data_IF_924142081859
#
_entry.id   IF_924142081859
#
_cell.length_a   1.000
_cell.length_b   1.000
_cell.length_c   1.000
_cell.angle_alpha   90.00
_cell.angle_beta   90.00
_cell.angle_gamma   90.00
#
_symmetry.space_group_name_H-M   'P 1'
#
loop_
_entity.id
_entity.type
_entity.pdbx_description
1 polymer ?
#
# COMPACT_ATOMS: atom_id res chain seq x y z
N UNK A 1 22.17 8.81 31.38
CA UNK A 1 21.83 8.71 29.97
C UNK A 1 20.34 8.83 29.81
N UNK A 2 19.36 9.11 29.41
CA UNK A 2 18.04 8.58 29.50
C UNK A 2 17.72 7.64 28.10
N UNK A 3 17.69 6.53 28.29
CA UNK A 3 16.75 5.55 26.64
C UNK A 3 15.75 6.09 26.95
N UNK A 4 15.30 7.31 26.48
CA UNK A 4 14.12 7.65 25.16
C UNK A 4 13.71 6.70 24.49
N UNK A 5 13.03 5.72 23.89
CA UNK A 5 12.56 5.08 22.78
C UNK A 5 12.62 5.86 21.96
N UNK A 6 13.15 5.22 21.33
CA UNK A 6 13.17 6.16 19.55
C UNK A 6 12.10 5.82 19.26
N UNK A 7 10.93 6.76 19.16
CA UNK A 7 9.45 5.95 18.81
C UNK A 7 9.58 5.61 16.98
N UNK A 8 9.63 4.46 16.56
CA UNK A 8 9.99 3.91 15.66
C UNK A 8 8.48 4.88 14.54
N UNK A 9 9.58 5.29 13.17
CA UNK A 9 9.17 5.96 12.38
C UNK A 9 7.71 5.52 11.57
N UNK A 10 7.21 6.50 11.27
CA UNK A 10 5.99 5.81 10.88
C UNK A 10 5.51 7.21 9.50
N UNK A 11 4.81 6.27 8.74
CA UNK A 11 4.31 6.89 7.50
C UNK A 11 2.80 7.17 7.39
N UNK A 12 2.53 8.29 7.08
CA UNK A 12 1.06 8.48 7.59
C UNK A 12 0.56 9.36 6.31
N UNK A 13 -0.41 9.40 5.68
CA UNK A 13 -0.71 9.79 4.50
C UNK A 13 -2.38 9.83 4.45
N UNK A 14 -3.27 10.64 4.84
CA UNK A 14 -4.74 11.31 4.62
C UNK A 14 -4.71 11.70 3.34
N UNK A 15 -6.49 11.10 2.74
CA UNK A 15 -6.99 11.86 1.37
C UNK A 15 -8.52 11.69 1.85
N UNK A 16 -9.08 12.43 1.16
CA UNK A 16 -10.67 13.00 1.32
C UNK A 16 -11.16 12.60 -0.41
N UNK A 17 -11.87 11.83 -0.63
CA UNK A 17 -12.46 11.32 -1.95
C UNK A 17 -14.32 12.11 -2.44
N UNK A 18 -14.80 12.40 -3.56
CA UNK A 18 -15.47 13.02 -3.31
C UNK A 18 -17.00 11.51 -4.08
N UNK A 19 -16.63 10.95 -3.16
CA UNK A 19 -17.72 9.34 -3.29
C UNK A 19 -17.82 8.84 -1.91
N UNK A 20 -19.19 7.98 -1.92
CA UNK A 20 -19.21 7.37 -0.98
C UNK A 20 -18.20 5.66 -0.21
N UNK A 21 -18.37 5.61 0.70
CA UNK A 21 -17.27 4.78 1.70
C UNK A 21 -17.39 3.57 0.94
N UNK A 22 -18.90 3.30 0.42
CA UNK A 22 -18.92 1.54 -0.35
C UNK A 22 -18.13 1.56 -1.56
N UNK A 23 -18.20 2.77 -2.62
CA UNK A 23 -17.53 3.20 -3.50
C UNK A 23 -16.01 2.70 -3.18
N UNK A 24 -15.41 3.82 -2.47
CA UNK A 24 -14.05 3.51 -2.32
C UNK A 24 -13.40 2.44 -1.85
N UNK A 25 -14.43 1.51 -1.28
CA UNK A 25 -13.66 -0.01 -0.28
C UNK A 25 -13.68 -0.44 -1.44
N UNK A 26 -15.18 -0.24 -2.66
CA UNK A 26 -14.99 -1.67 -4.10
C UNK A 26 -13.69 -1.14 -4.68
N UNK A 27 -13.23 -0.42 -4.70
CA UNK A 27 -11.89 0.27 -5.46
C UNK A 27 -10.42 -0.71 -5.01
N UNK A 28 -11.04 -1.13 -3.27
CA UNK A 28 -9.68 -2.02 -3.06
C UNK A 28 -9.81 -3.82 -3.29
N UNK A 29 -10.90 -3.53 -3.03
CA UNK A 29 -11.94 -5.30 -3.28
C UNK A 29 -12.04 -5.59 -4.62
N UNK A 30 -12.06 -5.28 -5.93
CA UNK A 30 -12.63 -5.35 -6.87
C UNK A 30 -10.97 -5.58 -7.99
N UNK A 31 -10.59 -6.57 -8.17
CA UNK A 31 -9.61 -6.54 -9.23
C UNK A 31 -9.53 -5.29 -10.73
N UNK A 32 -10.46 -5.28 -10.89
CA UNK A 32 -10.74 -4.94 -12.11
C UNK A 32 -10.55 -3.45 -12.19
N UNK A 33 -11.15 -2.81 -10.77
CA UNK A 33 -10.60 -1.50 -10.43
C UNK A 33 -9.41 -1.34 -10.06
N UNK A 34 -8.78 -2.23 -8.80
CA UNK A 34 -7.33 -2.33 -8.89
C UNK A 34 -5.92 -2.20 -9.83
N UNK A 35 -6.37 -2.58 -11.39
CA UNK A 35 -5.66 -2.59 -12.19
C UNK A 35 -5.65 -1.20 -12.83
N UNK A 36 -6.86 0.12 -12.72
CA UNK A 36 -6.99 0.89 -12.66
C UNK A 36 -6.22 2.15 -12.21
N UNK A 37 -6.04 2.07 -11.07
CA UNK A 37 -5.57 3.12 -10.17
C UNK A 37 -4.68 2.74 -9.52
N UNK A 38 -4.44 1.27 -9.09
CA UNK A 38 -3.07 1.23 -8.00
C UNK A 38 -1.78 0.64 -8.56
N UNK A 39 -0.75 1.52 -7.86
CA UNK A 39 0.51 1.37 -8.62
C UNK A 39 0.54 3.14 -9.32
N UNK A 40 1.85 3.30 -9.21
CA UNK A 40 2.72 4.07 -9.79
C UNK A 40 2.39 4.84 -11.24
N UNK A 41 1.28 6.05 -11.11
CA UNK A 41 1.15 6.44 -12.57
C UNK A 41 2.08 6.31 -13.60
N UNK A 42 1.64 5.84 -14.91
CA UNK A 42 2.45 5.45 -16.08
C UNK A 42 2.64 4.41 -15.77
N UNK A 43 2.85 3.26 -15.21
CA UNK A 43 2.63 2.10 -15.16
C UNK A 43 1.91 1.51 -14.97
N UNK A 44 1.73 0.41 -15.91
CA UNK A 44 0.46 -0.69 -15.93
C UNK A 44 0.77 -1.62 -14.65
N UNK A 45 -0.50 -1.99 -14.01
CA UNK A 45 -0.24 -2.68 -13.06
C UNK A 45 -1.46 -4.18 -13.29
N UNK A 46 -0.68 -5.04 -13.23
CA UNK A 46 -1.29 -6.56 -13.62
C UNK A 46 -1.63 -6.91 -11.85
N UNK A 47 -3.03 -7.77 -11.71
CA UNK A 47 -3.39 -8.22 -10.51
C UNK A 47 -3.33 -9.88 -11.12
N UNK A 48 -2.35 -10.57 -10.37
CA UNK A 48 -2.18 -11.98 -10.76
C UNK A 48 -2.83 -12.97 -9.85
N UNK A 49 -3.32 -12.14 -8.45
CA UNK A 49 -4.17 -12.78 -7.64
C UNK A 49 -5.19 -11.60 -6.81
N UNK A 50 -6.01 -12.05 -6.53
CA UNK A 50 -6.72 -11.15 -5.12
C UNK A 50 -7.48 -12.85 -4.42
N UNK A 51 -7.11 -12.45 -3.33
CA UNK A 51 -8.09 -13.00 -2.00
C UNK A 51 -8.42 -12.07 -0.80
N UNK A 52 -9.54 -11.25 -0.91
CA UNK A 52 -9.65 -10.03 -0.22
C UNK A 52 -10.44 -10.67 0.62
N UNK A 53 -9.65 -11.33 1.59
CA UNK A 53 -10.23 -11.68 2.90
C UNK A 53 -9.44 -12.01 3.97
N UNK A 54 -9.39 -11.83 5.51
CA UNK A 54 -8.14 -12.07 6.61
C UNK A 54 -7.54 -13.31 6.44
N UNK A 55 -5.99 -13.38 6.20
CA UNK A 55 -4.85 -14.37 5.46
C UNK A 55 -5.30 -14.01 4.24
N UNK A 56 -5.46 -13.61 3.27
CA UNK A 56 -5.70 -13.58 1.96
C UNK A 56 -4.36 -12.65 1.31
N UNK A 57 -4.61 -12.87 -0.09
CA UNK A 57 -3.29 -12.53 -0.66
C UNK A 57 -3.89 -11.81 -1.69
N UNK A 58 -3.11 -10.31 -1.97
CA UNK A 58 -3.35 -9.86 -3.32
C UNK A 58 -1.85 -9.59 -3.94
N UNK A 59 -1.93 -10.66 -5.00
CA UNK A 59 -0.48 -10.27 -5.61
C UNK A 59 -0.40 -9.89 -6.95
N UNK A 60 0.65 -8.52 -7.01
CA UNK A 60 0.55 -7.78 -8.45
C UNK A 60 2.05 -8.05 -9.06
N UNK A 61 1.94 -7.33 -9.89
CA UNK A 61 2.99 -6.70 -10.86
C UNK A 61 3.28 -5.53 -11.69
N UNK A 62 3.78 -4.84 -11.22
CA UNK A 62 3.94 -3.40 -11.84
C UNK A 62 5.16 -3.92 -13.24
N UNK A 63 4.21 -3.29 -14.48
CA UNK A 63 5.24 -3.72 -15.87
C UNK A 63 6.02 -2.11 -15.77
N UNK A 64 7.21 -2.53 -15.83
CA UNK A 64 8.44 -1.43 -16.25
C UNK A 64 8.65 -2.23 -18.16
N UNK A 65 9.67 -0.96 -18.32
CA UNK A 65 10.05 -0.50 -19.45
C UNK A 65 11.35 -1.52 -19.95
N UNK A 66 11.22 -2.07 -20.73
CA UNK A 66 12.25 -3.59 -21.09
C UNK A 66 11.67 -4.46 -21.11
N UNK A 67 10.31 -4.82 -20.41
CA UNK A 67 9.52 -6.28 -20.44
C UNK A 67 9.60 -6.66 -19.16
N UNK A 68 10.35 -6.37 -17.97
CA UNK A 68 10.52 -6.41 -17.16
C UNK A 68 9.22 -6.19 -16.17
N UNK A 69 8.95 -6.88 -14.80
CA UNK A 69 8.19 -7.11 -14.01
C UNK A 69 9.08 -6.62 -12.24
N UNK A 70 8.08 -5.34 -11.37
CA UNK A 70 8.38 -5.75 -10.13
C UNK A 70 7.40 -5.81 -10.06
N UNK A 71 7.62 -7.21 -8.39
CA UNK A 71 6.39 -7.92 -8.34
C UNK A 71 6.37 -7.47 -6.45
N UNK A 72 4.98 -7.94 -6.52
CA UNK A 72 5.06 -6.83 -4.82
C UNK A 72 3.46 -7.50 -4.28
N UNK A 73 3.39 -7.95 -3.17
CA UNK A 73 2.15 -8.61 -2.42
C UNK A 73 1.78 -7.89 -1.19
N UNK A 74 0.75 -8.09 -0.55
CA UNK A 74 0.09 -7.80 0.58
C UNK A 74 -0.68 -9.06 0.95
N UNK A 75 -0.40 -9.46 2.16
CA UNK A 75 -0.98 -10.75 3.05
C UNK A 75 -1.92 -9.52 4.13
N UNK A 76 -3.18 -9.83 3.97
CA UNK A 76 -4.57 -8.93 4.67
C UNK A 76 -4.51 -10.31 5.80
N UNK A 77 -4.29 -9.25 6.87
CA UNK A 77 -3.81 -9.41 8.57
C UNK A 77 -5.48 -9.32 9.00
N UNK A 78 -5.88 -8.07 8.83
CA UNK A 78 -7.64 -8.39 9.28
C UNK A 78 -8.51 -7.23 8.03
N UNK A 79 -9.65 -7.19 7.70
CA UNK A 79 -10.71 -7.17 6.78
C UNK A 79 -11.89 -6.86 7.65
N UNK A 80 -12.19 -5.23 7.78
CA UNK A 80 -13.13 -5.19 8.75
C UNK A 80 -14.14 -3.78 7.86
N UNK A 81 -15.15 -4.93 6.61
CA UNK A 81 -15.52 -3.93 5.77
C UNK A 81 -16.35 -2.82 6.19
N UNK A 82 -17.32 -1.78 5.65
CA UNK A 82 -16.38 -0.98 4.52
C UNK A 82 -14.81 0.07 5.28
N UNK A 83 -14.67 -0.63 6.32
CA UNK A 83 -13.71 0.50 7.41
C UNK A 83 -12.46 0.60 7.38
N UNK A 84 -12.01 -0.57 6.98
CA UNK A 84 -10.36 -0.69 7.79
C UNK A 84 -10.02 -2.22 6.88
N UNK A 85 -8.86 -1.64 6.44
CA UNK A 85 -7.88 -3.29 6.26
C UNK A 85 -6.23 -3.08 6.78
N UNK A 86 -5.98 -4.23 7.33
CA UNK A 86 -4.53 -4.27 8.20
C UNK A 86 -4.21 -5.62 7.09
N UNK A 87 -2.79 -5.13 6.67
CA UNK A 87 -2.11 -5.57 6.05
C UNK A 87 -0.53 -6.30 6.08
N UNK A 88 0.18 -6.91 5.64
CA UNK A 88 1.42 -7.16 5.44
C UNK A 88 2.20 -6.66 4.10
N UNK A 89 2.39 -5.82 3.63
CA UNK A 89 3.31 -5.37 2.33
C UNK A 89 4.73 -5.90 1.99
N UNK A 90 5.00 -6.87 0.89
CA UNK A 90 6.63 -7.03 0.64
C UNK A 90 6.68 -6.88 -0.51
N UNK A 91 7.89 -6.83 -1.53
CA UNK A 91 8.13 -7.40 -2.31
C UNK A 91 8.12 -9.14 -2.46
N UNK A 92 7.91 -9.09 -4.03
CA UNK A 92 7.79 -10.86 -3.95
C UNK A 92 8.69 -11.39 -5.34
N UNK A 93 8.70 -12.48 -5.99
CA UNK A 93 8.99 -12.66 -6.98
C UNK A 93 7.48 -12.65 -7.72
N UNK A 94 7.34 -13.37 -9.02
CA UNK A 94 6.57 -14.26 -9.81
C UNK A 94 5.94 -15.50 -9.03
N UNK A 95 6.38 -15.96 -7.91
CA UNK A 95 5.89 -17.38 -7.84
C UNK A 95 5.06 -16.94 -6.40
N UNK A 96 4.91 -15.31 -5.60
CA UNK A 96 4.97 -14.54 -4.58
C UNK A 96 5.60 -15.40 -3.37
N UNK A 97 6.79 -15.57 -3.37
CA UNK A 97 8.09 -15.46 -2.20
C UNK A 97 8.18 -14.21 -2.14
N UNK A 98 8.45 -13.81 -0.91
CA UNK A 98 9.29 -12.50 -0.26
C UNK A 98 10.91 -12.54 -0.57
N UNK A 99 10.92 -11.37 -1.36
CA UNK A 99 11.61 -10.44 -2.21
C UNK A 99 12.73 -9.30 -1.04
N UNK A 100 13.50 -9.40 -1.51
CA UNK A 100 14.21 -7.76 -1.27
C UNK A 100 13.73 -6.58 -2.26
N UNK A 101 13.70 -5.61 -2.10
CA UNK A 101 13.90 -4.54 -2.86
C UNK A 101 14.85 -4.57 -4.12
N UNK A 102 14.57 -4.37 -5.38
CA UNK A 102 15.57 -4.64 -6.36
C UNK A 102 17.00 -3.22 -6.36
N UNK A 103 16.26 -1.97 -5.66
CA UNK A 103 16.36 -0.99 -5.61
C UNK A 103 16.78 0.02 -4.40
N UNK A 104 16.76 -1.31 -2.85
CA UNK A 104 17.22 -1.09 -1.63
C UNK A 104 17.86 -1.85 -1.31
N UNK A 105 18.74 -2.21 -0.40
CA UNK A 105 19.08 -3.58 -0.61
C UNK A 105 18.52 -3.35 1.53
N UNK A 106 18.46 -2.15 2.19
CA UNK A 106 18.43 -1.81 3.44
C UNK A 106 16.71 -1.57 3.44
N UNK A 107 16.22 -1.51 2.05
CA UNK A 107 14.76 -1.72 2.64
C UNK A 107 13.96 -2.22 3.69
N UNK A 108 13.16 -2.44 4.19
CA UNK A 108 12.25 -3.83 4.91
C UNK A 108 12.01 -4.50 4.30
N UNK A 109 11.86 -5.37 4.58
CA UNK A 109 11.76 -6.79 3.76
C UNK A 109 9.81 -6.88 4.24
N UNK A 110 9.25 -5.96 4.84
CA UNK A 110 7.79 -6.07 5.33
C UNK A 110 7.39 -4.76 5.88
N UNK A 111 6.30 -4.06 5.45
CA UNK A 111 5.83 -3.03 6.13
C UNK A 111 4.15 -3.21 6.59
N UNK A 112 3.94 -3.66 7.44
CA UNK A 112 2.55 -3.33 8.16
C UNK A 112 1.72 -2.27 8.24
N UNK A 113 1.18 -2.25 7.62
CA UNK A 113 -0.31 -1.14 6.99
C UNK A 113 -1.16 -1.46 7.50
N UNK A 114 -2.12 0.16 7.74
CA UNK A 114 -3.18 0.13 8.48
C UNK A 114 -3.85 1.10 7.83
N UNK A 115 -4.92 1.03 6.84
CA UNK A 115 -5.80 1.66 6.01
C UNK A 115 -7.24 1.78 7.12
N UNK A 116 -7.78 2.92 7.33
CA UNK A 116 -9.00 3.16 7.37
C UNK A 116 -9.60 3.93 6.73
N UNK A 117 -10.99 3.72 6.63
CA UNK A 117 -12.62 5.33 5.50
C UNK A 117 -13.03 5.26 6.94
N UNK A 118 -13.71 6.32 6.52
CA UNK A 118 -14.61 7.76 7.72
C UNK A 118 -15.37 8.12 6.18
N UNK A 119 -16.84 8.00 6.43
CA UNK A 119 -17.47 8.85 5.89
C UNK A 119 -18.31 9.95 6.35
N UNK A 120 -18.08 11.44 5.84
CA UNK A 120 -18.30 12.71 6.31
C UNK A 120 -19.08 13.60 5.39
N UNK A 121 -20.30 13.54 5.34
CA UNK A 121 -20.18 14.77 4.65
C UNK A 121 -20.56 14.06 3.23
N UNK A 122 -20.73 13.04 2.47
CA UNK A 122 -21.11 12.31 1.35
C UNK A 122 -20.00 12.03 0.90
N UNK A 123 -18.56 12.43 1.55
CA UNK A 123 -17.28 12.09 0.54
C UNK A 123 -16.28 10.79 2.08
N UNK A 124 -15.39 10.38 1.86
CA UNK A 124 -14.94 9.61 2.30
C UNK A 124 -13.53 9.89 2.29
N UNK A 125 -13.20 9.98 3.88
CA UNK A 125 -11.59 10.52 4.15
C UNK A 125 -10.60 8.89 4.57
N UNK A 126 -9.95 8.48 3.73
CA UNK A 126 -8.93 7.43 3.74
C UNK A 126 -7.66 7.79 4.57
N UNK A 127 -7.53 7.32 5.38
CA UNK A 127 -6.44 7.49 6.40
C UNK A 127 -5.06 6.22 6.10
N UNK A 128 -3.80 6.25 5.94
CA UNK A 128 -3.15 5.26 5.22
C UNK A 128 -2.14 5.34 6.67
N UNK A 129 -1.88 4.71 7.22
CA UNK A 129 -0.45 4.40 8.05
C UNK A 129 0.31 3.21 7.90
N UNK A 130 1.73 3.20 7.49
CA UNK A 130 2.67 2.68 8.19
C UNK A 130 3.95 2.47 8.55
N UNK A 131 4.45 1.30 9.06
CA UNK A 131 5.73 1.18 10.01
C UNK A 131 6.73 -0.16 9.31
N UNK A 132 7.83 0.30 9.31
CA UNK A 132 8.93 -1.01 8.96
C UNK A 132 8.29 -1.88 10.18
N UNK A 133 8.41 -3.30 9.62
CA UNK A 133 7.68 -4.11 10.16
C UNK A 133 8.66 -5.26 10.76
N UNK A 134 9.26 -6.37 11.76
CA UNK A 134 10.46 -7.23 11.68
C UNK A 134 11.54 -6.30 11.33
N UNK A 135 11.72 -5.42 11.26
CA UNK A 135 13.07 -4.24 10.63
C UNK A 135 14.14 -4.55 11.70
N UNK A 136 15.44 -4.61 11.18
CA UNK A 136 16.66 -4.32 11.67
C UNK A 136 16.45 -2.24 11.56
N UNK A 137 17.66 -2.53 12.91
CA UNK A 137 17.89 -1.06 13.21
C UNK A 137 17.85 0.11 11.83
N UNK A 138 19.08 -0.33 10.57
CA UNK A 138 19.29 -0.34 9.77
C UNK A 138 17.82 0.07 8.79
N UNK A 139 17.18 -1.31 8.64
CA UNK A 139 16.01 -0.81 7.68
C UNK A 139 15.12 0.14 8.61
N UNK A 140 15.31 0.40 9.52
CA UNK A 140 14.35 1.29 10.33
C UNK A 140 14.40 2.99 9.89
N UNK A 141 15.70 2.94 9.84
CA UNK A 141 16.82 4.26 9.01
C UNK A 141 16.66 4.46 7.62
N UNK A 142 16.35 3.23 6.90
CA UNK A 142 16.00 3.27 5.36
C UNK A 142 14.85 3.82 5.34
N UNK A 143 13.66 3.04 5.79
CA UNK A 143 12.31 3.75 6.10
C UNK A 143 12.13 5.14 6.53
N UNK A 144 12.48 5.21 7.14
CA UNK A 144 12.43 6.58 7.86
C UNK A 144 12.87 7.74 6.94
N UNK A 145 14.11 7.10 6.33
CA UNK A 145 14.48 8.41 5.00
C UNK A 145 13.76 8.14 3.94
N UNK A 146 13.21 6.76 3.75
CA UNK A 146 12.38 6.80 2.50
C UNK A 146 11.00 7.82 2.85
N UNK A 147 10.86 8.21 3.90
CA UNK A 147 9.25 8.32 4.11
C UNK A 147 8.86 9.59 3.28
N UNK A 148 9.29 10.57 2.90
CA UNK A 148 9.24 11.62 1.34
C UNK A 148 8.94 10.90 0.28
N UNK A 149 9.60 10.11 0.14
CA UNK A 149 9.43 9.42 -1.25
C UNK A 149 7.97 8.30 -0.94
N UNK A 150 7.89 7.93 -0.31
CA UNK A 150 6.61 7.06 -0.01
C UNK A 150 5.30 8.25 0.07
N UNK A 151 5.61 9.35 0.47
CA UNK A 151 4.25 10.62 0.20
C UNK A 151 3.93 10.86 -0.94
N UNK A 152 5.24 11.07 -1.32
CA UNK A 152 5.06 11.33 -3.19
C UNK A 152 4.14 10.27 -4.25
N UNK A 153 4.99 8.86 -3.76
CA UNK A 153 4.05 7.66 -4.60
C UNK A 153 2.48 6.96 -4.44
N UNK A 154 2.45 7.37 -3.22
CA UNK A 154 1.07 6.98 -2.58
C UNK A 154 0.21 8.17 -2.76
N UNK A 155 0.81 10.02 -3.00
CA UNK A 155 0.19 11.09 -3.37
C UNK A 155 -0.87 10.91 -4.77
N UNK A 156 0.29 10.52 -5.65
CA UNK A 156 0.21 10.39 -7.21
C UNK A 156 -0.63 9.10 -7.33
N UNK A 157 -0.49 7.90 -6.01
CA UNK A 157 -1.48 6.81 -6.45
C UNK A 157 -3.08 6.84 -6.14
N UNK A 158 -3.00 7.68 -5.08
CA UNK A 158 -4.20 8.06 -5.02
C UNK A 158 -4.86 9.34 -5.24
N UNK A 159 -4.45 10.16 -6.37
CA UNK A 159 -4.86 10.59 -7.08
C UNK A 159 -5.72 9.76 -8.81
N UNK A 160 -4.79 8.95 -8.69
CA UNK A 160 -5.59 7.74 -10.11
C UNK A 160 -6.71 7.42 -9.23
N UNK A 161 -6.73 7.18 -7.90
CA UNK A 161 -7.87 6.45 -7.44
C UNK A 161 -9.10 7.23 -7.35
N UNK A 162 -8.55 9.00 -6.80
CA UNK A 162 -10.24 9.90 -7.45
C UNK A 162 -10.39 9.86 -8.67
N UNK A 163 -9.61 10.15 -9.86
CA UNK A 163 -9.75 9.95 -10.84
C UNK A 163 -10.47 8.97 -11.54
N UNK A 164 -10.44 7.71 -10.85
CA UNK A 164 -11.13 6.28 -11.33
C UNK A 164 -12.63 6.64 -10.82
N UNK A 165 -12.83 7.29 -9.41
CA UNK A 165 -13.76 7.14 -8.77
C UNK A 165 -14.76 8.20 -9.25
N UNK A 166 -14.21 9.36 -10.25
CA UNK A 166 -15.21 10.04 -10.59
C UNK A 166 -15.66 9.86 -12.19
N UNK A 167 -14.87 8.85 -12.68
CA UNK A 167 -14.93 8.14 -14.19
C UNK A 167 -16.63 7.33 -14.43
#
# INVERSE_FOLDING_TARGET
MSDTPQQAAEFHITRSFDAPRDQVWAAFSDAALLTRWFGPAGFPVRVASLDFRPEGVFHYAIELPGGFAMWGKFRYLEITAPERIVSINSFSDEEGNVTRNPMSESWPLELHNTMTLVEEGGKTILTQRSVAHNATAEEQLAFAAGIDALTAGFGGMFDQLAATLAA
#
